data_IF_170930719870
#
_entry.id   IF_170930719870
#
_cell.length_a   1.000
_cell.length_b   1.000
_cell.length_c   1.000
_cell.angle_alpha   90.00
_cell.angle_beta   90.00
_cell.angle_gamma   90.00
#
_symmetry.space_group_name_H-M   'P 1'
#
loop_
_entity.id
_entity.type
_entity.pdbx_description
1 polymer ?
#
# COMPACT_ATOMS: atom_id res chain seq x y z
N UNK A 1 10.62 -4.93 -11.21
CA UNK A 1 9.42 -4.13 -10.86
C UNK A 1 9.72 -3.33 -10.33
N UNK A 2 9.64 -1.64 -11.20
CA UNK A 2 9.90 -0.41 -10.36
C UNK A 2 8.36 0.21 -9.67
N UNK A 3 8.38 0.62 -8.62
CA UNK A 3 7.60 1.39 -7.93
C UNK A 3 7.23 3.25 -8.29
N UNK A 4 6.19 3.45 -8.46
CA UNK A 4 6.56 5.03 -8.70
C UNK A 4 5.39 5.66 -7.35
N UNK A 5 6.39 6.90 -6.76
CA UNK A 5 5.51 7.34 -5.90
C UNK A 5 4.53 7.86 -5.70
N UNK A 6 2.99 7.96 -5.59
CA UNK A 6 2.38 8.81 -5.99
C UNK A 6 2.41 10.24 -4.62
N UNK A 7 2.63 11.18 -5.19
CA UNK A 7 2.40 12.22 -4.34
C UNK A 7 1.15 12.36 -3.57
N UNK A 8 1.30 12.20 -2.40
CA UNK A 8 0.15 12.71 -1.41
C UNK A 8 0.00 14.21 -1.24
N UNK A 9 -1.17 14.29 -2.05
CA UNK A 9 -1.64 15.80 -1.42
C UNK A 9 -2.02 15.61 -0.58
N UNK A 10 -1.94 17.16 0.44
CA UNK A 10 -2.38 16.93 1.63
C UNK A 10 -3.61 16.96 2.40
N UNK A 11 -3.81 16.16 3.24
CA UNK A 11 -5.00 16.19 4.11
C UNK A 11 -6.37 16.08 3.44
N UNK A 12 -6.78 14.96 3.74
CA UNK A 12 -8.34 14.70 3.58
C UNK A 12 -8.87 15.61 4.63
N UNK A 13 -9.63 16.33 4.52
CA UNK A 13 -10.25 17.53 5.43
C UNK A 13 -11.75 16.41 5.66
N UNK A 14 -11.81 16.49 6.93
CA UNK A 14 -12.86 15.74 7.19
C UNK A 14 -14.16 16.36 6.80
N UNK A 15 -15.28 15.68 5.86
CA UNK A 15 -16.58 16.29 5.21
C UNK A 15 -16.95 16.33 6.56
N UNK A 16 -17.60 17.85 6.76
CA UNK A 16 -18.44 18.17 8.05
C UNK A 16 -19.50 17.34 7.64
N UNK A 17 -20.56 16.36 8.20
CA UNK A 17 -21.00 15.67 8.85
C UNK A 17 -22.35 16.37 8.48
N UNK A 18 -23.12 16.02 7.50
CA UNK A 18 -24.65 16.58 6.86
C UNK A 18 -25.58 16.94 8.05
N UNK A 19 -25.11 18.02 8.94
CA UNK A 19 -26.18 18.39 9.88
C UNK A 19 -27.26 18.64 9.11
N UNK A 20 -28.25 17.60 9.19
CA UNK A 20 -29.82 18.09 8.96
C UNK A 20 -29.98 18.52 10.24
N UNK A 21 -30.50 19.70 10.11
CA UNK A 21 -31.46 20.63 11.34
C UNK A 21 -32.88 19.95 10.59
N UNK A 22 -33.49 19.46 11.31
CA UNK A 22 -35.22 19.25 10.89
C UNK A 22 -35.78 18.29 12.17
N UNK A 23 -36.15 18.63 12.81
CA UNK A 23 -37.22 18.26 13.78
C UNK A 23 -38.83 18.16 13.16
N UNK A 24 -39.39 17.11 12.95
CA UNK A 24 -40.43 16.96 11.88
C UNK A 24 -40.85 15.51 12.28
N UNK A 25 -42.05 15.11 13.00
CA UNK A 25 -42.01 13.71 13.60
C UNK A 25 -42.20 12.74 12.40
N UNK A 26 -41.68 11.63 12.06
CA UNK A 26 -41.91 10.38 12.07
C UNK A 26 -40.64 9.35 12.44
N UNK A 27 -40.62 8.37 13.54
CA UNK A 27 -39.80 7.88 13.68
C UNK A 27 -39.51 6.28 12.25
N UNK A 28 -39.10 6.82 11.18
CA UNK A 28 -39.08 5.79 10.16
C UNK A 28 -37.86 4.54 10.83
N UNK A 29 -38.95 3.54 10.39
CA UNK A 29 -38.08 2.17 10.61
C UNK A 29 -36.61 1.91 10.19
N UNK A 30 -35.83 2.58 9.62
CA UNK A 30 -34.54 2.50 9.26
C UNK A 30 -33.77 3.36 10.39
N UNK A 31 -34.30 3.27 11.98
CA UNK A 31 -33.39 3.79 12.83
C UNK A 31 -31.98 3.11 13.23
N UNK A 32 -32.37 1.55 13.03
CA UNK A 32 -31.42 0.08 13.18
C UNK A 32 -30.23 0.44 11.98
N UNK A 33 -29.67 0.80 11.77
CA UNK A 33 -28.70 0.50 11.07
C UNK A 33 -27.61 2.30 11.18
N UNK A 34 -27.34 2.47 12.58
CA UNK A 34 -25.93 3.57 12.20
C UNK A 34 -24.57 2.98 12.43
N UNK A 35 -24.81 2.02 11.36
CA UNK A 35 -23.09 1.38 10.80
C UNK A 35 -22.34 2.95 10.40
N UNK A 36 -21.54 3.10 10.72
CA UNK A 36 -20.41 4.13 11.11
C UNK A 36 -20.10 4.51 9.24
N UNK A 37 -20.27 5.06 8.16
CA UNK A 37 -20.11 4.91 7.05
C UNK A 37 -18.36 4.36 7.10
N UNK A 38 -18.29 3.57 5.99
CA UNK A 38 -16.72 3.03 5.78
C UNK A 38 -16.21 3.96 5.11
N UNK A 39 -14.89 4.40 5.90
CA UNK A 39 -14.04 5.47 5.70
C UNK A 39 -12.70 4.60 5.06
N UNK A 40 -12.36 4.57 3.65
CA UNK A 40 -10.84 4.13 3.73
C UNK A 40 -9.69 4.90 4.19
N UNK A 41 -9.61 6.11 4.27
CA UNK A 41 -8.47 6.38 4.50
C UNK A 41 -8.47 6.17 6.12
N UNK A 42 -9.87 5.78 6.74
CA UNK A 42 -9.11 5.62 8.17
C UNK A 42 -8.63 4.37 8.51
N UNK A 43 -9.50 3.26 7.58
CA UNK A 43 -9.00 2.02 7.71
C UNK A 43 -7.33 1.60 6.99
N UNK A 44 -7.00 2.32 6.10
CA UNK A 44 -5.67 1.83 5.39
C UNK A 44 -4.83 2.59 5.63
N UNK A 45 -5.13 4.28 6.06
CA UNK A 45 -3.94 5.18 6.39
C UNK A 45 -4.12 5.47 8.16
N UNK A 46 -3.71 4.03 9.11
CA UNK A 46 -3.71 4.33 10.72
C UNK A 46 -2.62 5.65 10.97
N UNK A 47 -1.97 5.44 10.25
CA UNK A 47 -0.77 6.93 10.54
C UNK A 47 -0.19 7.19 9.38
N UNK A 48 -1.03 8.75 8.93
CA UNK A 48 -0.94 9.30 7.55
C UNK A 48 0.47 10.21 7.68
N UNK A 49 1.27 10.47 8.75
CA UNK A 49 2.87 10.93 8.47
C UNK A 49 3.75 9.38 8.81
N UNK A 50 3.24 8.54 8.33
CA UNK A 50 4.03 6.94 7.70
C UNK A 50 3.77 6.49 7.02
N UNK A 51 2.33 6.84 6.26
CA UNK A 51 1.67 5.80 4.78
C UNK A 51 1.71 6.85 3.97
N UNK A 52 2.38 5.89 3.12
CA UNK A 52 2.89 5.97 1.40
C UNK A 52 1.94 5.80 0.18
N UNK A 53 1.76 6.60 -0.58
CA UNK A 53 0.91 5.23 -2.09
C UNK A 53 1.92 5.00 -3.25
N UNK A 54 2.07 4.14 -3.53
CA UNK A 54 2.80 3.81 -4.61
C UNK A 54 2.26 3.10 -5.53
N UNK A 55 2.43 3.15 -6.52
CA UNK A 55 1.94 2.21 -7.96
C UNK A 55 2.97 1.13 -8.75
N UNK A 56 2.48 0.18 -8.55
CA UNK A 56 2.94 -1.13 -9.11
C UNK A 56 3.47 -0.67 -10.95
N UNK A 57 4.43 -0.90 -11.37
CA UNK A 57 5.17 -0.56 -12.33
C UNK A 57 5.23 -2.68 -12.78
N UNK A 58 5.29 -2.65 -14.18
CA UNK A 58 5.53 -4.45 -14.63
C UNK A 58 4.37 -5.19 -13.56
N UNK A 59 4.37 -6.58 -13.98
CA UNK A 59 4.52 -7.57 -14.06
C UNK A 59 5.17 -8.79 -13.02
N UNK A 60 5.98 -8.52 -13.05
CA UNK A 60 7.27 -9.40 -12.50
C UNK A 60 6.94 -9.94 -11.28
N UNK A 61 6.10 -9.33 -10.73
CA UNK A 61 5.34 -9.92 -9.26
C UNK A 61 3.84 -10.57 -9.48
N UNK A 62 3.66 -10.92 -10.54
CA UNK A 62 2.02 -11.17 -10.65
C UNK A 62 1.88 -12.68 -9.85
N UNK A 63 2.95 -13.90 -10.36
CA UNK A 63 2.55 -15.17 -9.53
C UNK A 63 2.12 -14.87 -7.85
N UNK A 64 2.94 -13.25 -6.91
CA UNK A 64 2.34 -13.16 -5.96
C UNK A 64 1.31 -12.37 -5.35
N UNK A 65 0.66 -12.11 -6.63
CA UNK A 65 -0.42 -11.49 -6.62
C UNK A 65 -0.64 -9.76 -7.05
N UNK A 66 0.57 -9.52 -7.48
CA UNK A 66 0.94 -7.75 -7.75
C UNK A 66 0.43 -8.20 -9.25
N UNK A 67 -0.35 -6.67 -9.76
CA UNK A 67 -0.49 -6.22 -10.87
C UNK A 67 -0.09 -5.30 -11.32
N UNK A 68 0.38 -4.91 -12.53
CA UNK A 68 0.87 -3.38 -13.00
C UNK A 68 -0.17 -2.56 -12.75
N UNK A 69 -0.45 -1.80 -12.48
CA UNK A 69 -1.24 -0.38 -12.02
C UNK A 69 -1.61 -0.56 -10.72
N UNK A 70 -1.76 -1.72 -9.93
CA UNK A 70 -2.15 -2.12 -8.33
C UNK A 70 -1.32 -0.78 -7.42
N UNK A 71 -2.43 0.38 -6.66
CA UNK A 71 -1.97 1.00 -5.72
C UNK A 71 -1.55 0.06 -4.15
N UNK A 72 -0.57 0.21 -3.67
CA UNK A 72 0.54 -0.15 -2.82
C UNK A 72 -0.09 0.74 -1.16
N UNK A 73 -0.21 0.72 -0.36
CA UNK A 73 -0.33 1.32 0.47
C UNK A 73 0.91 0.61 1.29
N UNK A 74 1.84 1.84 1.89
CA UNK A 74 3.38 1.07 2.44
C UNK A 74 3.06 2.59 3.75
N UNK A 75 3.47 1.57 5.05
CA UNK A 75 3.91 2.22 6.03
C UNK A 75 5.27 2.08 6.59
N UNK A 76 5.92 3.16 6.83
CA UNK A 76 7.46 3.42 7.21
C UNK A 76 7.61 2.84 8.34
N UNK A 77 6.34 3.16 9.38
CA UNK A 77 6.72 2.98 10.65
C UNK A 77 6.54 1.52 11.47
N UNK A 78 6.44 0.76 10.67
CA UNK A 78 6.16 -0.65 10.71
C UNK A 78 7.33 -1.68 10.73
N UNK A 79 7.38 -2.55 11.78
CA UNK A 79 8.81 -3.02 12.06
C UNK A 79 8.30 -4.62 10.88
N UNK A 80 9.69 -4.35 10.06
CA UNK A 80 9.48 -5.27 9.10
C UNK A 80 9.76 -6.67 9.70
N UNK A 81 8.74 -7.84 9.18
CA UNK A 81 8.64 -9.28 9.43
C UNK A 81 8.96 -10.00 8.46
N UNK A 82 9.76 -11.15 8.43
CA UNK A 82 9.82 -12.67 7.80
C UNK A 82 8.32 -12.75 6.87
N UNK A 83 8.48 -13.03 6.00
CA UNK A 83 7.57 -13.09 4.48
C UNK A 83 6.74 -11.91 4.24
N UNK A 84 6.97 -10.43 5.02
CA UNK A 84 6.47 -9.52 4.18
C UNK A 84 6.34 -9.03 3.13
N UNK A 85 5.83 -8.16 2.82
CA UNK A 85 6.29 -7.71 1.28
C UNK A 85 6.76 -6.14 1.66
N UNK A 86 7.90 -5.77 0.74
CA UNK A 86 8.50 -4.67 0.97
C UNK A 86 9.06 -3.62 0.26
N UNK A 87 8.99 -2.12 0.45
CA UNK A 87 9.78 -1.69 -0.69
C UNK A 87 10.92 -1.07 -0.02
N UNK A 88 11.66 -1.51 -0.98
CA UNK A 88 13.19 -1.56 -1.06
C UNK A 88 14.12 -0.44 -1.72
N UNK A 89 14.97 0.18 -1.74
CA UNK A 89 15.74 0.82 -2.85
C UNK A 89 16.71 -0.14 -3.02
N UNK A 90 17.16 0.01 -4.17
CA UNK A 90 18.03 -1.12 -4.80
C UNK A 90 19.10 -0.14 -5.69
N UNK A 91 20.62 -0.14 -5.62
CA UNK A 91 21.10 0.94 -6.97
C UNK A 91 20.19 2.24 -6.73
N UNK A 92 19.42 2.65 -5.80
CA UNK A 92 18.72 4.03 -6.32
C UNK A 92 17.46 3.74 -6.17
N UNK A 93 16.97 2.82 -7.06
CA UNK A 93 15.72 2.11 -7.25
C UNK A 93 14.80 1.72 -6.02
N UNK A 94 13.36 2.29 -6.42
CA UNK A 94 12.34 1.39 -5.33
C UNK A 94 11.53 0.24 -5.96
N UNK A 95 12.22 -1.10 -5.32
CA UNK A 95 11.61 -2.35 -5.63
C UNK A 95 10.91 -2.41 -4.79
N UNK A 96 9.78 -3.71 -5.29
CA UNK A 96 8.99 -4.57 -4.37
C UNK A 96 9.55 -5.88 -4.54
N UNK A 97 9.73 -6.52 -3.47
CA UNK A 97 10.41 -7.57 -2.59
C UNK A 97 10.18 -7.80 -1.58
N UNK A 98 10.29 -9.39 -1.43
CA UNK A 98 9.48 -10.30 -0.23
C UNK A 98 10.93 -10.47 0.97
N UNK A 99 10.81 -10.22 1.71
CA UNK A 99 11.47 -10.26 2.89
C UNK A 99 11.48 -11.66 3.64
N UNK A 100 13.35 -11.93 3.92
CA UNK A 100 12.98 -13.26 4.10
C UNK A 100 14.71 -13.24 5.18
N UNK A 101 14.25 -14.07 6.14
CA UNK A 101 15.76 -14.51 7.26
C UNK A 101 14.83 -13.99 8.96
N UNK A 102 16.07 -13.76 9.24
CA UNK A 102 15.74 -13.80 11.04
C UNK A 102 15.91 -12.73 11.69
N UNK A 103 15.86 -12.35 13.01
CA UNK A 103 16.57 -10.81 14.01
C UNK A 103 18.12 -10.62 13.26
N UNK A 104 18.44 -11.70 13.21
CA UNK A 104 20.32 -11.93 13.09
C UNK A 104 20.48 -11.06 11.52
N UNK A 105 19.90 -11.53 10.89
CA UNK A 105 19.85 -11.60 9.10
C UNK A 105 18.47 -11.43 8.22
N UNK A 106 18.84 -10.24 6.99
CA UNK A 106 17.26 -10.36 6.94
C UNK A 106 17.82 -9.87 5.50
N UNK A 107 16.81 -11.02 4.80
CA UNK A 107 17.76 -10.85 2.80
C UNK A 107 16.34 -10.53 2.33
N UNK A 108 16.39 -9.73 0.91
CA UNK A 108 14.96 -9.81 -0.07
C UNK A 108 15.39 -11.13 -0.86
N UNK A 109 14.16 -11.64 -1.49
CA UNK A 109 13.76 -12.41 -2.32
C UNK A 109 13.95 -12.06 -3.17
N UNK A 110 14.81 -12.55 -4.60
CA UNK A 110 14.65 -11.74 -5.96
C UNK A 110 13.25 -12.53 -6.53
N UNK A 111 12.79 -11.79 -7.59
CA UNK A 111 11.63 -11.47 -8.27
C UNK A 111 11.57 -13.08 -9.08
N UNK A 112 12.61 -13.51 -9.19
CA UNK A 112 12.68 -14.89 -10.08
C UNK A 112 13.26 -16.03 -9.03
N UNK A 113 12.66 -17.25 -8.98
CA UNK A 113 13.18 -18.30 -8.41
C UNK A 113 14.77 -18.60 -8.45
N UNK A 114 15.21 -18.31 -9.38
CA UNK A 114 16.47 -18.60 -9.93
C UNK A 114 17.69 -17.90 -9.80
N UNK A 115 17.23 -16.75 -9.43
CA UNK A 115 17.82 -15.28 -8.74
C UNK A 115 19.05 -15.73 -7.30
N UNK A 116 19.38 -15.00 -6.66
CA UNK A 116 20.03 -15.27 -5.11
C UNK A 116 19.28 -14.11 -4.87
N UNK A 117 19.32 -14.67 -3.08
CA UNK A 117 18.59 -13.57 -2.27
C UNK A 117 20.14 -12.44 -2.45
N UNK A 118 19.44 -10.81 -2.13
CA UNK A 118 19.87 -9.91 -1.89
C UNK A 118 19.70 -9.62 -0.61
N UNK A 119 21.42 -10.26 0.11
CA UNK A 119 21.55 -9.78 2.10
C UNK A 119 20.94 -7.92 1.99
N UNK A 120 20.59 -7.65 3.27
CA UNK A 120 20.31 -6.34 3.54
C UNK A 120 21.42 -5.63 4.46
N UNK A 121 22.63 -5.81 3.57
CA UNK A 121 23.54 -5.05 5.15
C UNK A 121 24.23 -3.73 4.27
N UNK A 122 25.42 -3.64 4.76
CA UNK A 122 26.06 -2.18 4.47
C UNK A 122 26.98 -2.29 3.27
N UNK A 123 27.31 -3.28 2.30
CA UNK A 123 28.37 -3.84 1.28
C UNK A 123 27.29 -3.43 0.02
N UNK A 124 25.93 -3.79 0.01
CA UNK A 124 25.04 -3.40 -1.15
C UNK A 124 24.67 -2.43 -0.48
N UNK A 125 24.39 -1.21 -2.18
CA UNK A 125 23.57 -0.24 -1.86
C UNK A 125 21.89 -1.04 -1.93
N UNK A 126 21.30 -1.39 -1.11
CA UNK A 126 20.16 -2.08 -0.76
C UNK A 126 19.75 -1.52 0.58
N UNK A 127 18.76 -0.54 0.87
CA UNK A 127 17.90 -0.19 2.05
C UNK A 127 16.10 -0.74 2.18
N UNK A 128 15.87 -1.11 2.86
CA UNK A 128 14.29 -0.98 3.53
C UNK A 128 14.08 0.36 3.51
N UNK A 129 12.88 0.41 2.83
CA UNK A 129 12.33 1.54 2.96
C UNK A 129 10.93 1.82 3.35
N UNK A 130 9.93 0.72 3.47
CA UNK A 130 8.80 0.97 4.18
C UNK A 130 8.07 -1.19 4.04
N UNK A 131 7.27 -1.45 4.26
CA UNK A 131 6.39 -2.49 4.83
C UNK A 131 5.22 -2.32 4.01
N UNK A 132 4.91 -3.10 2.87
CA UNK A 132 3.42 -3.00 1.90
C UNK A 132 2.44 -3.42 3.08
N UNK A 133 1.37 -2.99 3.35
CA UNK A 133 0.72 -3.08 4.50
C UNK A 133 -0.80 -3.40 3.76
N UNK A 134 -0.84 -2.75 2.67
CA UNK A 134 -2.06 -3.06 1.46
C UNK A 134 -2.22 -2.97 0.55
N UNK A 135 -2.66 -3.44 -0.55
CA UNK A 135 -2.40 -4.03 -1.93
C UNK A 135 -4.28 -3.86 -2.99
N UNK A 136 -4.13 -2.63 -3.40
CA UNK A 136 -5.67 -2.47 -4.30
C UNK A 136 -5.70 -2.33 -5.79
N UNK A 137 -6.33 -3.65 -5.70
CA UNK A 137 -6.50 -3.60 -7.26
C UNK A 137 -7.73 -3.44 -7.65
N UNK A 138 -7.29 -2.56 -9.08
CA UNK A 138 -8.29 -2.21 -9.84
C UNK A 138 -9.05 -3.14 -10.79
N UNK A 139 -10.45 -3.58 -10.71
CA UNK A 139 -10.77 -4.66 -11.53
C UNK A 139 -11.11 -4.06 -12.72
N UNK A 140 -11.49 -2.48 -13.07
CA UNK A 140 -11.82 -1.89 -14.31
C UNK A 140 -10.59 -1.64 -15.34
N UNK A 141 -10.30 -2.40 -16.39
CA UNK A 141 -9.13 -1.98 -17.44
C UNK A 141 -9.17 -0.61 -17.58
N UNK A 142 -8.96 0.23 -17.61
CA UNK A 142 -8.59 1.58 -18.47
C UNK A 142 -8.66 1.30 -20.03
N UNK A 143 -9.80 2.37 -20.54
CA UNK A 143 -9.91 2.17 -22.20
C UNK A 143 -8.38 2.90 -22.51
N UNK A 144 -7.74 1.89 -23.90
CA UNK A 144 -7.02 2.14 -24.39
C UNK A 144 -7.02 3.92 -24.30
N UNK A 145 -5.55 4.17 -24.36
CA UNK A 145 -5.63 5.57 -24.48
C UNK A 145 -5.17 5.63 -25.58
N UNK A 146 -5.60 5.47 -26.83
CA UNK A 146 -6.18 6.00 -28.03
C UNK A 146 -7.02 5.97 -29.04
N UNK A 147 -7.84 7.26 -29.06
CA UNK A 147 -8.91 7.66 -29.62
C UNK A 147 -8.78 8.68 -30.34
#
# INVERSE_FOLDING_TARGET
>A
MRLTPIAQHAAHKPHPGLQRRGASGFPSPADDYLDTPLDLHRQLVPSPASTFFMRVEGDAQANAGFRHGDLLVVDRALAPQRGDWVVATIDGELCLRRLDGSAERTWLCPPAVHQARLPLDNEHDCRLWGVVHYVVHGCRQAPPLNA
#
